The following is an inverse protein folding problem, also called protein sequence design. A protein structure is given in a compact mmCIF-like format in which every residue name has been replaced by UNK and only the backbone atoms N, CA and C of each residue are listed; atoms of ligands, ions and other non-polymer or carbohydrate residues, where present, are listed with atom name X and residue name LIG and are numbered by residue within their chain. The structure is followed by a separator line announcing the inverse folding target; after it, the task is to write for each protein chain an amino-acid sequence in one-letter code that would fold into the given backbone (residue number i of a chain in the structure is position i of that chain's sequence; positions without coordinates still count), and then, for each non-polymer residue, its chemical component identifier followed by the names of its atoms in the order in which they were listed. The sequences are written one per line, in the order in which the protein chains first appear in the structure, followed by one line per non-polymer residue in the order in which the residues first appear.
data_IF_432048163254
#
_entry.id   IF_432048163254
#
_cell.length_a   1.000
_cell.length_b   1.000
_cell.length_c   1.000
_cell.angle_alpha   90.00
_cell.angle_beta   90.00
_cell.angle_gamma   90.00
#
_symmetry.space_group_name_H-M   'P 1'
#
loop_
_entity.id
_entity.type
_entity.pdbx_description
1 polymer ?
#
# COMPACT_ATOMS: atom_id res chain seq x y z
N UNK A 1 -12.16 -7.48 12.40
CA UNK A 1 -10.69 -7.52 12.44
C UNK A 1 -9.75 -6.95 12.53
N UNK A 2 -8.55 -6.96 13.50
CA UNK A 2 -7.42 -6.21 12.87
C UNK A 2 -6.68 -6.85 12.22
N UNK A 3 -6.21 -6.73 11.25
CA UNK A 3 -4.86 -7.28 10.29
C UNK A 3 -3.69 -7.37 11.70
N UNK A 4 -3.22 -8.70 11.69
CA UNK A 4 -2.09 -8.91 12.56
C UNK A 4 -0.62 -9.30 11.26
N UNK A 5 0.41 -8.04 11.35
CA UNK A 5 1.55 -7.62 10.66
C UNK A 5 2.44 -8.90 11.29
N UNK A 6 3.03 -9.63 10.43
CA UNK A 6 3.99 -10.49 10.49
C UNK A 6 5.33 -9.72 10.62
N UNK A 7 6.55 -10.14 10.96
CA UNK A 7 7.82 -9.95 10.49
C UNK A 7 8.41 -10.05 9.90
N UNK A 8 7.68 -11.25 8.47
CA UNK A 8 7.97 -12.16 7.81
C UNK A 8 7.68 -11.34 6.27
N UNK A 9 8.32 -11.66 5.32
CA UNK A 9 7.86 -10.88 4.28
C UNK A 9 6.60 -10.53 3.85
N UNK A 10 5.99 -9.72 3.82
CA UNK A 10 4.58 -9.04 3.57
C UNK A 10 4.68 -9.18 2.06
N UNK A 11 3.23 -9.73 1.44
CA UNK A 11 3.20 -9.18 0.20
C UNK A 11 2.34 -7.86 0.43
N UNK A 12 2.52 -6.26 -0.52
CA UNK A 12 1.58 -5.58 -0.43
C UNK A 12 1.62 -4.86 -1.69
N UNK A 13 -0.04 -5.01 -2.09
CA UNK A 13 -0.49 -4.45 -3.13
C UNK A 13 -0.95 -2.83 -2.81
N UNK A 14 -1.06 -1.84 -3.75
CA UNK A 14 -2.00 -0.71 -3.59
C UNK A 14 -2.23 -0.28 -4.91
N UNK A 15 -3.64 -0.12 -4.87
CA UNK A 15 -4.49 -0.32 -6.15
C UNK A 15 -5.14 0.83 -5.76
N UNK A 16 -4.97 2.04 -6.99
CA UNK A 16 -5.68 2.98 -6.84
C UNK A 16 -6.04 3.71 -8.05
N UNK A 17 -7.54 3.52 -7.83
CA UNK A 17 -8.75 3.82 -9.25
C UNK A 17 -9.19 5.25 -8.46
N UNK A 18 -9.14 6.27 -9.60
CA UNK A 18 -9.78 7.64 -9.30
C UNK A 18 -9.34 8.27 -8.30
N UNK A 19 -10.50 8.09 -7.14
CA UNK A 19 -10.05 8.26 -5.96
C UNK A 19 -10.15 7.71 -4.85
N UNK A 20 -10.54 6.44 -5.07
CA UNK A 20 -10.38 5.41 -3.99
C UNK A 20 -8.81 4.70 -4.30
N UNK A 21 -8.55 4.31 -3.11
CA UNK A 21 -7.13 3.73 -2.54
C UNK A 21 -7.05 2.97 -1.72
N UNK A 22 -6.75 1.38 -1.82
CA UNK A 22 -7.24 0.29 -1.61
C UNK A 22 -5.76 -0.40 -1.15
N UNK A 23 -4.94 -1.28 -0.09
CA UNK A 23 -3.86 -1.11 0.68
C UNK A 23 -4.80 -3.15 0.55
N UNK A 24 -3.51 -3.83 0.43
CA UNK A 24 -3.55 -4.95 0.42
C UNK A 24 -2.41 -5.91 1.68
N UNK A 25 -2.44 -6.44 2.45
CA UNK A 25 -1.53 -6.89 2.90
C UNK A 25 -1.80 -8.46 2.68
N UNK A 26 -0.97 -9.29 2.24
CA UNK A 26 -1.03 -10.74 1.93
C UNK A 26 -2.37 -11.41 1.38
N UNK A 27 -2.44 -9.82 0.24
CA UNK A 27 -3.55 -10.86 -0.73
C UNK A 27 -5.49 -9.89 0.52
N UNK A 28 -5.43 -9.73 1.80
CA UNK A 28 -6.18 -9.09 2.33
C UNK A 28 -6.59 -8.05 2.39
N UNK A 29 -7.51 -7.18 2.15
CA UNK A 29 -7.93 -5.51 1.92
C UNK A 29 -7.46 -5.50 3.82
N UNK A 30 -6.20 -4.48 4.09
CA UNK A 30 -6.42 -3.90 5.18
C UNK A 30 -6.80 -2.73 5.20
N UNK A 31 -6.75 -1.81 4.32
CA UNK A 31 -7.12 -0.26 4.33
C UNK A 31 -8.28 0.42 2.85
N UNK A 32 -9.24 0.47 2.95
CA UNK A 32 -10.05 1.51 1.90
C UNK A 32 -9.89 2.94 2.27
N UNK A 33 -9.46 3.41 1.88
CA UNK A 33 -9.51 5.03 1.81
C UNK A 33 -9.93 5.62 0.51
N UNK A 34 -10.36 6.70 0.64
CA UNK A 34 -10.64 7.78 0.03
C UNK A 34 -9.84 9.06 -0.14
N UNK A 35 -8.66 9.09 -0.95
CA UNK A 35 -7.77 10.03 -1.24
C UNK A 35 -8.43 10.87 -2.46
N UNK A 36 -8.97 12.11 -2.18
CA UNK A 36 -9.21 13.03 -3.39
C UNK A 36 -7.71 13.44 -4.00
N UNK A 37 -7.68 13.74 -5.44
CA UNK A 37 -6.21 14.35 -6.27
C UNK A 37 -5.12 13.40 -5.87
N UNK A 38 -5.43 12.20 -5.59
CA UNK A 38 -4.26 11.48 -5.86
C UNK A 38 -3.33 11.07 -6.89
N UNK A 39 -4.60 11.31 -7.87
CA UNK A 39 -3.76 11.16 -9.25
C UNK A 39 -3.36 12.00 -10.48
N UNK A 40 -2.20 11.58 -10.35
CA UNK A 40 -1.09 12.37 -11.78
C UNK A 40 -0.26 12.87 -9.85
N UNK A 41 -0.46 12.38 -8.92
CA UNK A 41 0.58 13.05 -7.47
C UNK A 41 1.84 11.87 -7.34
N UNK A 42 2.90 12.81 -6.86
CA UNK A 42 4.08 11.56 -6.39
C UNK A 42 3.42 10.68 -4.80
N UNK A 43 3.41 9.63 -5.11
CA UNK A 43 3.56 9.07 -3.45
C UNK A 43 4.54 8.13 -3.19
N UNK A 44 4.58 7.69 -2.06
CA UNK A 44 5.77 7.04 -1.74
C UNK A 44 5.13 5.77 -0.48
N UNK A 45 6.38 5.52 0.33
CA UNK A 45 5.98 4.33 1.03
C UNK A 45 7.56 5.30 2.33
N UNK A 46 6.63 4.81 3.60
CA UNK A 46 7.83 5.53 4.47
C UNK A 46 7.32 4.65 5.49
N UNK A 47 8.99 4.47 6.16
CA UNK A 47 9.07 3.45 7.49
C UNK A 47 9.54 4.60 8.45
N UNK A 48 8.46 5.34 9.66
CA UNK A 48 8.70 5.98 11.05
C UNK A 48 8.57 5.23 12.17
N UNK A 49 9.70 6.01 12.95
CA UNK A 49 10.49 4.19 13.85
C UNK A 49 10.38 3.80 14.25
N UNK A 50 11.47 3.11 12.67
CA UNK A 50 11.52 1.52 12.74
C UNK A 50 12.57 1.43 11.26
N UNK A 51 13.13 0.49 10.76
CA UNK A 51 13.70 0.20 9.51
C UNK A 51 12.46 -0.43 9.16
N UNK A 52 12.48 -0.08 7.68
CA UNK A 52 11.99 -1.38 6.36
C UNK A 52 13.06 -1.09 5.45
N UNK A 53 12.87 -2.56 4.67
CA UNK A 53 13.19 -3.31 3.41
C UNK A 53 12.20 -3.38 2.73
N UNK A 54 12.21 -2.65 1.29
CA UNK A 54 10.93 -2.39 0.27
C UNK A 54 12.36 -3.46 -1.24
N UNK A 55 11.93 -4.28 -1.70
CA UNK A 55 12.08 -4.63 -2.40
C UNK A 55 11.44 -5.23 -3.46
N UNK A 56 11.41 -5.75 -4.62
CA UNK A 56 10.41 -5.79 -5.85
C UNK A 56 9.11 -5.07 -6.23
N UNK A 57 9.73 -3.91 -6.24
CA UNK A 57 8.86 -3.01 -6.40
C UNK A 57 7.93 -3.20 -7.83
N UNK A 58 7.01 -3.26 -8.51
CA UNK A 58 6.81 -3.05 -9.35
C UNK A 58 5.33 -1.80 -9.66
N UNK A 59 5.54 -0.73 -9.97
CA UNK A 59 4.23 0.53 -10.36
C UNK A 59 3.67 -0.16 -11.89
N UNK A 60 2.63 -0.57 -11.54
CA UNK A 60 1.77 -1.10 -12.87
C UNK A 60 0.42 0.27 -13.09
N UNK A 61 0.79 0.60 -14.31
CA UNK A 61 -0.28 1.65 -15.05
C UNK A 61 -1.13 0.69 -15.85
N UNK A 62 -2.81 1.24 -16.14
CA UNK A 62 -3.33 0.48 -17.24
C UNK A 62 -2.77 1.33 -18.57
#
# INVERSE_FOLDING_TARGET
MPILLQMSSTLNDIVADGSVCVVYVDGKVALSNRIYGLQDKQWGIIADGTNATFSDMELLSP
#
